data_IF_765456693768
#
_entry.id   IF_765456693768
#
_cell.length_a   1.000
_cell.length_b   1.000
_cell.length_c   1.000
_cell.angle_alpha   90.00
_cell.angle_beta   90.00
_cell.angle_gamma   90.00
#
_symmetry.space_group_name_H-M   'P 1'
#
loop_
_entity.id
_entity.type
_entity.pdbx_description
1 polymer ?
#
# COMPACT_ATOMS: atom_id res chain seq x y z
N UNK A 1 -0.22 9.19 -9.49
CA UNK A 1 0.88 8.98 -9.03
C UNK A 1 2.10 10.05 -8.86
N UNK A 2 2.54 9.86 -10.15
CA UNK A 2 3.15 11.14 -10.81
C UNK A 2 3.11 12.78 -10.10
N UNK A 3 1.69 13.09 -10.68
CA UNK A 3 1.31 14.46 -10.26
C UNK A 3 1.66 14.58 -8.79
N UNK A 4 1.08 13.94 -7.91
CA UNK A 4 1.30 14.21 -6.83
C UNK A 4 2.35 13.54 -5.81
N UNK A 5 3.75 13.34 -6.02
CA UNK A 5 4.72 12.27 -6.00
C UNK A 5 5.59 13.71 -6.81
N UNK A 6 5.38 14.11 -7.99
CA UNK A 6 6.74 15.34 -8.39
C UNK A 6 6.65 16.90 -7.89
N UNK A 7 8.32 16.67 -7.98
CA UNK A 7 9.19 18.06 -7.12
C UNK A 7 9.40 17.63 -5.42
N UNK A 8 8.90 16.34 -5.13
CA UNK A 8 9.11 16.12 -3.72
C UNK A 8 10.19 14.81 -3.60
N UNK A 9 10.94 14.63 -2.38
CA UNK A 9 11.24 13.08 -2.54
C UNK A 9 10.80 12.41 -0.77
N UNK A 10 11.17 11.39 -0.97
CA UNK A 10 11.19 10.31 0.80
C UNK A 10 12.09 10.76 1.15
N UNK A 11 11.95 10.91 2.50
CA UNK A 11 13.16 11.03 3.11
C UNK A 11 13.29 8.97 3.78
N UNK A 12 14.47 9.09 4.59
CA UNK A 12 14.61 8.07 4.47
C UNK A 12 13.59 7.69 6.37
N UNK A 13 13.17 8.84 7.11
CA UNK A 13 12.46 8.34 8.08
C UNK A 13 10.70 8.71 7.78
N UNK A 14 10.80 8.98 6.61
CA UNK A 14 9.30 9.30 5.90
C UNK A 14 8.44 8.09 5.72
N UNK A 15 7.02 8.00 6.07
CA UNK A 15 5.79 7.25 6.12
C UNK A 15 6.65 6.19 7.71
N UNK A 16 8.23 6.84 8.73
CA UNK A 16 7.89 6.03 9.88
C UNK A 16 8.13 4.21 9.50
N UNK A 17 8.94 3.74 8.97
CA UNK A 17 9.56 2.59 8.67
C UNK A 17 9.60 1.63 9.98
N UNK A 18 8.50 1.10 9.73
CA UNK A 18 8.81 0.06 11.19
C UNK A 18 8.47 -1.55 10.27
N UNK A 19 8.52 -2.68 11.48
CA UNK A 19 8.18 -3.90 11.40
C UNK A 19 6.65 -4.15 10.96
N UNK A 20 6.36 -4.52 9.73
CA UNK A 20 5.10 -4.27 9.25
C UNK A 20 4.67 -5.63 8.18
N UNK A 21 4.04 -6.10 7.80
CA UNK A 21 3.49 -6.89 6.94
C UNK A 21 3.27 -6.38 5.66
N UNK A 22 3.12 -5.21 5.43
CA UNK A 22 3.14 -4.64 4.43
C UNK A 22 3.03 -2.61 4.40
N UNK A 23 3.81 -2.09 3.93
CA UNK A 23 4.19 -1.30 4.19
C UNK A 23 4.40 0.17 2.46
N UNK A 24 3.26 0.93 2.74
CA UNK A 24 3.21 1.70 1.02
C UNK A 24 3.47 3.14 1.79
N UNK A 25 4.31 3.71 1.13
CA UNK A 25 4.74 5.18 1.48
C UNK A 25 4.96 6.02 -0.10
N UNK A 26 4.50 7.77 0.22
CA UNK A 26 4.21 8.22 -1.17
C UNK A 26 4.71 9.59 -0.59
N UNK A 27 5.67 10.57 -1.50
CA UNK A 27 6.01 11.90 -1.64
C UNK A 27 4.69 12.77 -2.17
N UNK A 28 4.40 13.46 -1.34
CA UNK A 28 2.98 14.44 -1.50
C UNK A 28 3.90 15.73 -1.67
N UNK A 29 3.53 16.13 -2.71
CA UNK A 29 3.04 17.46 -3.48
C UNK A 29 1.91 18.16 -3.24
N UNK A 30 2.24 19.06 -2.09
CA UNK A 30 0.93 20.18 -1.73
C UNK A 30 0.52 21.26 -2.67
N UNK A 31 2.09 21.30 -3.65
CA UNK A 31 1.32 22.34 -4.47
C UNK A 31 0.71 21.55 -6.10
N UNK A 32 0.73 20.07 -5.79
CA UNK A 32 0.51 19.68 -7.26
C UNK A 32 -1.33 20.03 -7.12
N UNK A 33 -1.75 19.97 -8.31
CA UNK A 33 -2.99 20.22 -9.29
C UNK A 33 -4.09 19.22 -8.00
N UNK A 34 -4.25 17.95 -7.94
CA UNK A 34 -4.80 17.11 -6.64
C UNK A 34 -4.93 17.44 -6.06
N UNK A 35 -3.95 17.95 -5.47
CA UNK A 35 -4.48 18.43 -4.07
C UNK A 35 -4.74 19.81 -3.60
N UNK A 36 -4.32 20.85 -4.59
CA UNK A 36 -4.84 22.10 -4.56
C UNK A 36 -6.68 21.78 -4.90
N UNK A 37 -6.56 20.84 -5.87
CA UNK A 37 -8.40 20.57 -6.32
C UNK A 37 -9.10 20.12 -4.90
N UNK A 38 -8.24 19.75 -4.25
CA UNK A 38 -9.03 18.72 -2.93
C UNK A 38 -8.80 19.94 -1.77
N UNK A 39 -8.08 20.84 -1.46
CA UNK A 39 -8.16 21.95 -1.11
C UNK A 39 -9.20 22.81 -0.92
N UNK A 40 -9.66 23.34 -2.42
CA UNK A 40 -10.56 23.78 -3.02
C UNK A 40 -11.85 23.65 -2.62
N UNK A 41 -12.15 21.92 -2.89
CA UNK A 41 -13.30 21.30 -2.73
C UNK A 41 -13.71 21.24 -1.11
N UNK A 42 -12.67 20.95 -0.42
CA UNK A 42 -12.78 21.27 1.40
C UNK A 42 -13.22 22.50 1.92
N UNK A 43 -12.27 23.82 1.08
CA UNK A 43 -13.04 24.82 1.38
C UNK A 43 -14.37 25.10 1.39
N UNK A 44 -15.01 25.15 -0.03
CA UNK A 44 -16.06 24.93 -0.55
C UNK A 44 -17.31 24.50 0.58
N UNK A 45 -16.55 23.08 0.76
CA UNK A 45 -17.57 22.43 1.93
C UNK A 45 -17.81 23.14 3.60
N UNK A 46 -16.58 23.73 3.83
CA UNK A 46 -16.42 24.57 5.24
C UNK A 46 -16.92 25.71 5.25
N UNK A 47 -17.17 26.05 4.40
CA UNK A 47 -17.09 27.85 4.06
C UNK A 47 -18.75 27.76 3.55
N UNK A 48 -19.34 26.88 3.43
CA UNK A 48 -20.84 26.85 2.53
C UNK A 48 -21.10 27.92 1.52
N UNK A 49 -21.56 27.89 0.11
CA UNK A 49 -21.99 28.94 -0.53
C UNK A 49 -22.53 30.27 -0.02
N UNK A 50 -22.18 30.57 1.26
CA UNK A 50 -22.12 32.29 1.34
C UNK A 50 -20.83 32.29 1.26
N UNK A 51 -20.66 33.07 0.44
CA UNK A 51 -19.68 34.02 -0.24
C UNK A 51 -19.61 34.77 0.85
N UNK A 52 -18.14 35.77 1.73
CA UNK A 52 -18.23 36.61 2.25
C UNK A 52 -16.51 36.44 2.16
N UNK A 53 -15.54 36.69 1.24
CA UNK A 53 -14.52 37.39 1.76
C UNK A 53 -14.27 37.43 3.33
N UNK A 54 -13.42 36.23 3.79
CA UNK A 54 -12.77 36.27 5.02
C UNK A 54 -11.10 36.43 4.46
N UNK A 55 -10.61 37.90 4.33
CA UNK A 55 -9.54 38.60 4.01
C UNK A 55 -9.11 38.16 2.44
N UNK A 56 -9.61 39.24 1.28
CA UNK A 56 -9.30 39.26 0.13
C UNK A 56 -7.61 39.11 -0.14
N UNK A 57 -6.91 38.59 0.63
CA UNK A 57 -5.30 38.64 -0.08
C UNK A 57 -4.82 36.61 -0.02
N UNK A 58 -5.88 35.47 0.80
CA UNK A 58 -5.70 34.74 0.54
C UNK A 58 -6.62 33.90 1.02
N UNK A 59 -6.85 32.88 -0.13
CA UNK A 59 -7.77 31.90 -0.04
C UNK A 59 -7.39 30.82 1.22
N UNK A 60 -8.45 30.10 1.43
CA UNK A 60 -8.53 29.64 2.69
C UNK A 60 -7.94 28.36 2.82
N UNK A 61 -6.85 27.82 3.06
CA UNK A 61 -5.75 26.42 2.56
C UNK A 61 -6.25 25.40 3.60
N UNK A 62 -7.24 24.57 3.66
CA UNK A 62 -7.69 23.69 4.59
C UNK A 62 -6.69 22.39 4.59
N UNK A 63 -6.09 22.42 3.60
CA UNK A 63 -4.91 21.28 3.74
C UNK A 63 -3.82 21.82 3.98
N UNK A 64 -3.35 22.82 4.30
CA UNK A 64 -1.69 23.64 4.38
C UNK A 64 -0.82 23.12 6.06
N UNK A 65 -1.84 21.77 6.58
CA UNK A 65 -0.87 21.40 7.29
C UNK A 65 -0.46 20.43 6.93
N UNK A 66 -0.45 20.03 5.22
CA UNK A 66 0.09 18.49 4.92
C UNK A 66 1.62 18.72 5.07
N UNK A 67 1.92 17.74 5.63
CA UNK A 67 3.65 17.67 5.20
C UNK A 67 4.29 17.22 3.87
N UNK A 68 4.96 15.91 4.30
CA UNK A 68 5.83 15.29 2.17
C UNK A 68 5.12 14.23 2.44
N UNK A 69 4.71 13.21 3.16
CA UNK A 69 4.19 11.94 3.01
C UNK A 69 3.33 11.31 3.64
N UNK A 70 2.88 10.56 2.21
CA UNK A 70 1.52 9.49 3.39
C UNK A 70 2.04 8.29 3.31
N UNK A 71 1.46 7.58 4.27
CA UNK A 71 1.79 6.14 4.22
C UNK A 71 0.77 5.16 4.53
N UNK A 72 0.26 4.07 3.99
CA UNK A 72 -0.38 3.05 4.59
C UNK A 72 0.17 1.84 4.94
N UNK A 73 -0.19 1.64 5.90
CA UNK A 73 0.80 0.07 6.70
C UNK A 73 -0.11 -0.71 6.88
N UNK A 74 0.36 -2.12 7.28
CA UNK A 74 -0.19 -3.15 7.83
C UNK A 74 0.38 -3.88 9.18
N UNK A 75 -0.25 -4.11 10.07
CA UNK A 75 0.78 -4.22 11.55
C UNK A 75 0.85 -5.76 10.90
N UNK A 76 1.78 -6.82 12.11
CA UNK A 76 1.39 -7.81 12.04
C UNK A 76 0.28 -7.98 13.66
N UNK A 77 -0.51 -9.19 13.27
CA UNK A 77 -1.82 -9.36 14.23
C UNK A 77 -2.09 -10.84 14.24
N UNK A 78 -2.04 -11.60 14.96
CA UNK A 78 -3.53 -12.70 14.63
C UNK A 78 -4.17 -12.83 13.38
N UNK A 79 -5.42 -11.18 13.39
CA UNK A 79 -6.05 -11.26 12.44
C UNK A 79 -6.02 -11.79 10.91
N UNK A 80 -4.68 -11.64 10.88
CA UNK A 80 -4.38 -12.04 9.64
C UNK A 80 -4.38 -13.63 8.92
N UNK A 81 -3.81 -14.08 10.58
CA UNK A 81 -3.99 -15.86 10.21
C UNK A 81 -4.78 -16.61 10.82
N UNK A 82 -6.04 -15.48 11.12
CA UNK A 82 -7.75 -16.15 10.79
C UNK A 82 -7.96 -15.89 9.61
N UNK A 83 -8.01 -14.81 9.06
CA UNK A 83 -8.39 -14.52 7.58
C UNK A 83 -7.98 -15.37 5.90
N UNK A 84 -6.37 -16.00 6.61
CA UNK A 84 -6.11 -16.56 5.90
C UNK A 84 -6.20 -18.22 5.85
N UNK A 85 -7.27 -18.69 6.95
CA UNK A 85 -7.77 -19.98 6.85
C UNK A 85 -9.05 -19.82 6.30
N UNK A 86 -9.80 -19.03 6.00
CA UNK A 86 -11.16 -18.43 5.61
C UNK A 86 -10.95 -18.97 3.69
N UNK A 87 -12.22 -19.63 3.14
CA UNK A 87 -12.14 -19.77 1.61
C UNK A 87 -12.43 -17.88 1.48
N UNK A 88 -12.66 -17.40 -0.07
CA UNK A 88 -12.81 -15.83 -0.38
C UNK A 88 -13.98 -15.25 -0.10
N UNK A 89 -15.15 -16.57 -0.12
CA UNK A 89 -16.53 -15.97 0.27
C UNK A 89 -16.53 -15.50 2.14
N UNK A 90 -15.77 -16.51 2.45
CA UNK A 90 -16.11 -16.18 4.22
C UNK A 90 -15.07 -15.31 4.91
N UNK A 91 -13.95 -15.24 4.24
CA UNK A 91 -13.16 -14.15 4.30
C UNK A 91 -13.65 -12.34 3.41
N UNK A 92 -14.21 -12.78 2.83
CA UNK A 92 -15.57 -11.29 1.93
C UNK A 92 -16.20 -11.09 3.17
N UNK A 93 -16.83 -12.05 3.41
CA UNK A 93 -17.89 -11.86 4.56
C UNK A 93 -17.61 -11.28 5.76
N UNK A 94 -16.42 -11.76 6.69
CA UNK A 94 -15.67 -11.70 7.69
C UNK A 94 -15.11 -9.96 7.73
N UNK A 95 -14.51 -9.75 6.34
CA UNK A 95 -13.63 -8.29 6.58
C UNK A 95 -14.89 -7.47 5.97
N UNK A 96 -16.73 -7.36 5.42
CA UNK A 96 -17.65 -6.55 5.46
C UNK A 96 -18.24 -6.50 7.06
N UNK A 97 -18.11 -7.23 7.95
CA UNK A 97 -18.44 -7.47 9.16
C UNK A 97 -18.00 -6.81 10.66
N UNK A 98 -16.39 -7.73 10.08
CA UNK A 98 -15.42 -6.93 11.52
C UNK A 98 -14.13 -6.57 10.79
N UNK A 99 -14.41 -6.17 9.61
CA UNK A 99 -13.59 -5.20 9.33
C UNK A 99 -12.74 -3.29 10.35
N UNK A 100 -13.68 -3.16 11.46
CA UNK A 100 -13.49 -2.42 12.25
C UNK A 100 -11.67 -3.31 13.20
N UNK A 101 -11.75 -4.31 13.14
CA UNK A 101 -10.60 -4.98 13.56
C UNK A 101 -9.09 -5.14 12.43
N UNK A 102 -9.68 -4.62 11.35
CA UNK A 102 -8.54 -4.56 10.48
C UNK A 102 -7.02 -4.09 11.09
N UNK A 103 -5.88 -5.03 11.08
CA UNK A 103 -4.64 -3.73 11.91
C UNK A 103 -4.01 -3.28 11.03
N UNK A 104 -4.06 -2.12 10.11
CA UNK A 104 -3.71 -1.01 9.51
C UNK A 104 -3.99 0.28 9.92
N UNK A 105 -3.50 1.02 8.83
CA UNK A 105 -3.51 2.43 9.20
C UNK A 105 -2.90 3.20 8.32
N UNK A 106 -3.58 4.56 8.04
CA UNK A 106 -3.09 5.63 7.51
C UNK A 106 -2.99 6.76 8.31
N UNK A 107 -1.10 6.94 7.92
CA UNK A 107 -0.57 7.92 8.46
C UNK A 107 0.06 8.77 7.28
N UNK A 108 -0.38 10.24 7.88
CA UNK A 108 0.01 11.70 6.98
C UNK A 108 0.78 12.43 8.03
N UNK A 109 1.79 12.94 7.05
CA UNK A 109 2.61 13.81 8.06
C UNK A 109 2.29 15.05 7.71
N UNK A 110 2.39 16.22 8.97
CA UNK A 110 2.31 17.31 9.51
C UNK A 110 3.13 18.02 9.84
N UNK A 111 3.33 19.50 9.27
CA UNK A 111 4.10 19.83 9.35
C UNK A 111 3.92 21.68 10.19
N UNK A 112 2.22 22.07 10.75
CA UNK A 112 1.71 23.22 11.10
C UNK A 112 0.80 22.28 12.59
N UNK A 113 1.20 22.08 13.10
CA UNK A 113 0.57 21.25 14.42
C UNK A 113 -0.52 22.26 14.64
N UNK A 114 -0.59 23.42 14.56
CA UNK A 114 -2.11 24.72 14.47
C UNK A 114 -2.82 24.69 13.94
N UNK A 115 -2.25 24.17 12.77
CA UNK A 115 -3.25 23.97 11.23
C UNK A 115 -3.88 23.12 11.40
N UNK A 116 -3.36 21.66 11.65
CA UNK A 116 -4.03 20.14 11.62
C UNK A 116 -5.21 20.44 12.86
N UNK A 117 -4.91 21.26 13.99
CA UNK A 117 -5.78 21.37 15.10
C UNK A 117 -7.35 22.12 14.45
N UNK A 118 -7.00 23.50 13.78
CA UNK A 118 -8.00 23.79 13.38
C UNK A 118 -8.86 22.96 12.10
N UNK A 119 -8.35 22.19 11.37
CA UNK A 119 -8.60 21.64 10.21
C UNK A 119 -9.44 20.17 11.40
N UNK A 120 -9.11 19.21 12.41
CA UNK A 120 -9.39 18.42 13.07
C UNK A 120 -10.99 18.98 13.70
N UNK A 121 -10.83 20.33 14.51
CA UNK A 121 -12.23 20.80 15.01
C UNK A 121 -13.46 21.55 13.85
N UNK A 122 -12.93 21.86 13.04
CA UNK A 122 -13.82 22.15 11.98
C UNK A 122 -14.47 20.62 11.53
N UNK A 123 -13.49 19.53 10.91
CA UNK A 123 -13.96 18.12 10.68
C UNK A 123 -15.09 18.07 11.68
N UNK A 124 -14.40 17.77 13.05
CA UNK A 124 -15.39 17.44 14.23
C UNK A 124 -16.82 18.25 14.39
N UNK A 125 -16.36 19.87 13.67
CA UNK A 125 -17.74 21.04 14.09
C UNK A 125 -18.73 20.55 12.74
N UNK A 126 -17.86 20.38 11.84
CA UNK A 126 -19.18 19.54 10.65
C UNK A 126 -19.77 18.43 10.78
N UNK A 127 -19.39 17.49 11.42
CA UNK A 127 -20.04 16.24 11.73
C UNK A 127 -20.88 16.37 12.79
N UNK A 128 -20.93 17.28 13.94
CA UNK A 128 -21.45 17.46 14.71
C UNK A 128 -22.73 18.17 13.83
N UNK A 129 -22.35 18.87 13.41
CA UNK A 129 -23.64 19.94 13.20
C UNK A 129 -24.69 19.54 11.91
N UNK A 130 -23.72 18.19 10.98
CA UNK A 130 -24.51 17.36 9.92
C UNK A 130 -25.46 15.72 10.58
N UNK A 131 -24.76 15.85 11.60
CA UNK A 131 -25.58 14.29 12.64
C UNK A 131 -25.28 14.81 14.42
N UNK A 132 -26.17 15.75 14.52
CA UNK A 132 -26.24 15.73 16.44
C UNK A 132 -26.53 14.68 16.91
N UNK A 133 -25.72 13.93 17.82
CA UNK A 133 -25.86 12.80 18.52
C UNK A 133 -25.31 11.80 17.96
N UNK A 134 -24.94 11.95 16.41
CA UNK A 134 -24.69 10.26 15.95
C UNK A 134 -23.37 10.05 16.31
N UNK A 135 -22.24 10.76 16.69
CA UNK A 135 -20.86 10.37 16.31
C UNK A 135 -20.87 10.83 17.87
N UNK A 136 -20.00 9.91 18.85
CA UNK A 136 -19.49 10.27 19.84
C UNK A 136 -17.80 10.39 19.99
N UNK A 137 -16.99 10.87 20.66
CA UNK A 137 -15.40 11.28 20.71
C UNK A 137 -15.08 11.57 22.04
N UNK A 138 -14.45 10.24 22.23
CA UNK A 138 -13.91 10.01 23.58
C UNK A 138 -12.61 10.08 23.33
N UNK A 139 -11.97 10.74 24.33
CA UNK A 139 -10.39 11.25 24.98
C UNK A 139 -9.93 10.00 25.62
N UNK A 140 -8.96 8.91 24.95
CA UNK A 140 -8.49 8.21 25.33
C UNK A 140 -6.94 8.19 26.28
N UNK A 141 -5.94 7.37 26.91
CA UNK A 141 -4.50 7.84 27.33
C UNK A 141 -3.99 6.18 26.94
N UNK A 142 -3.04 6.26 26.28
CA UNK A 142 -2.45 5.12 26.57
C UNK A 142 -0.72 5.70 26.39
N UNK A 143 0.33 5.21 27.93
CA UNK A 143 1.35 5.62 28.27
C UNK A 143 1.45 7.39 28.43
N UNK A 144 0.49 7.76 28.53
CA UNK A 144 0.43 9.24 28.65
C UNK A 144 0.32 9.82 27.84
N UNK A 145 -0.11 9.46 26.45
CA UNK A 145 0.02 10.16 25.38
C UNK A 145 -1.85 10.11 25.01
N UNK A 146 -2.67 11.11 24.53
CA UNK A 146 -3.98 11.02 24.36
C UNK A 146 -3.86 11.06 22.98
N UNK A 147 -5.16 9.99 22.63
CA UNK A 147 -5.90 9.53 21.51
C UNK A 147 -7.26 9.90 21.44
N UNK A 148 -7.69 9.90 20.32
CA UNK A 148 -9.45 9.69 20.29
C UNK A 148 -10.13 8.70 19.77
N UNK A 149 -11.12 8.00 20.37
CA UNK A 149 -11.71 7.10 19.62
C UNK A 149 -12.91 7.94 19.00
N UNK A 150 -13.74 7.72 18.20
CA UNK A 150 -15.09 8.37 17.22
C UNK A 150 -16.03 7.10 17.53
N UNK A 151 -16.56 7.09 17.71
CA UNK A 151 -17.10 5.42 17.57
C UNK A 151 -19.22 6.32 17.17
N UNK A 152 -19.75 5.20 17.09
CA UNK A 152 -21.19 5.28 17.13
C UNK A 152 -21.96 5.99 18.44
N UNK A 153 -23.01 7.25 18.90
CA UNK A 153 -23.22 7.41 20.13
C UNK A 153 -24.54 6.65 20.28
N UNK A 154 -25.09 6.25 19.57
CA UNK A 154 -26.51 5.38 19.32
C UNK A 154 -26.03 3.69 19.56
N UNK A 155 -25.86 3.31 20.58
CA UNK A 155 -25.53 2.22 21.18
C UNK A 155 -26.54 1.31 20.86
N UNK A 156 -27.11 0.21 20.35
CA UNK A 156 -28.11 -0.47 20.31
C UNK A 156 -29.68 0.23 20.05
N UNK A 157 -29.53 0.95 19.20
CA UNK A 157 -30.85 1.57 18.29
C UNK A 157 -30.98 1.12 16.79
N UNK A 158 -31.90 -0.24 18.05
CA UNK A 158 -32.82 -1.14 16.42
C UNK A 158 -32.39 -1.39 15.60
N UNK A 159 -31.81 -2.59 15.12
CA UNK A 159 -31.40 -2.98 14.16
C UNK A 159 -30.50 -3.78 13.74
N UNK A 160 -28.70 -3.15 14.20
CA UNK A 160 -27.57 -3.46 13.60
C UNK A 160 -26.93 -3.22 14.66
N UNK A 161 -26.56 -4.74 15.42
CA UNK A 161 -25.21 -4.79 16.62
C UNK A 161 -23.54 -5.19 15.97
N UNK A 162 -24.30 -4.73 14.53
CA UNK A 162 -22.69 -5.01 14.10
C UNK A 162 -21.75 -3.57 14.21
N UNK A 163 -22.66 -2.43 13.94
CA UNK A 163 -21.92 -1.28 13.96
C UNK A 163 -21.70 -0.25 15.80
N UNK A 164 -22.17 -1.20 16.86
CA UNK A 164 -21.58 -0.79 17.59
C UNK A 164 -20.29 -0.80 18.30
N UNK A 165 -19.48 -1.95 17.37
CA UNK A 165 -18.21 -2.17 17.43
C UNK A 165 -17.04 -1.48 16.05
N UNK A 166 -17.67 -0.81 15.60
CA UNK A 166 -17.20 0.37 15.20
C UNK A 166 -16.82 1.75 15.80
N UNK A 167 -15.38 1.87 15.66
CA UNK A 167 -14.95 2.81 16.08
C UNK A 167 -13.63 3.29 15.09
N UNK A 168 -13.38 4.65 15.20
CA UNK A 168 -12.03 5.13 14.41
C UNK A 168 -11.12 5.96 15.16
N UNK A 169 -9.98 5.37 15.19
CA UNK A 169 -9.22 5.90 16.37
C UNK A 169 -8.00 7.19 15.54
N UNK A 170 -7.54 7.90 16.50
CA UNK A 170 -6.98 9.11 15.47
C UNK A 170 -5.79 9.37 16.66
N UNK A 171 -4.45 9.52 16.10
CA UNK A 171 -3.87 10.48 17.37
C UNK A 171 -2.83 11.69 16.22
N UNK A 172 -2.03 12.44 17.45
CA UNK A 172 -1.25 13.49 16.45
C UNK A 172 -0.40 13.52 17.07
N UNK A 173 0.53 12.32 17.44
CA UNK A 173 1.70 11.76 17.81
C UNK A 173 3.16 11.71 16.93
N UNK A 174 3.92 12.39 17.41
CA UNK A 174 5.40 13.02 16.25
C UNK A 174 4.95 14.00 15.51
N UNK A 175 5.23 13.39 13.82
CA UNK A 175 4.97 14.79 13.39
C UNK A 175 3.58 14.16 12.33
N UNK A 176 3.07 13.13 12.46
CA UNK A 176 1.83 11.99 11.73
C UNK A 176 0.84 12.07 12.56
N UNK A 177 -0.33 12.28 12.07
CA UNK A 177 -1.86 12.45 12.34
C UNK A 177 -1.85 10.85 11.29
N UNK A 178 -2.67 9.70 12.86
CA UNK A 178 -2.37 8.51 12.02
C UNK A 178 -3.95 7.99 12.58
N UNK A 179 -4.48 7.59 11.80
CA UNK A 179 -5.69 6.96 11.84
C UNK A 179 -5.84 5.33 11.58
N UNK A 180 -6.86 4.61 11.92
CA UNK A 180 -7.06 3.07 11.74
C UNK A 180 -7.98 2.63 13.04
N UNK A 181 -9.16 1.54 12.32
CA UNK A 181 -10.18 1.05 12.51
C UNK A 181 -9.78 0.77 13.81
N UNK A 182 -8.32 -0.11 14.98
CA UNK A 182 -8.02 -0.91 14.93
C UNK A 182 -7.41 -0.08 16.52
N UNK A 183 -7.73 -0.35 17.44
CA UNK A 183 -7.47 0.41 18.63
C UNK A 183 -5.75 0.14 19.00
N UNK A 184 -5.01 -1.33 19.35
CA UNK A 184 -4.10 -1.81 19.29
C UNK A 184 -2.73 -1.23 18.47
N UNK A 185 -3.34 -1.17 16.88
CA UNK A 185 -2.91 -0.79 16.03
C UNK A 185 -2.27 1.05 16.22
N UNK A 186 -3.11 1.78 16.82
CA UNK A 186 -3.20 2.92 17.82
C UNK A 186 -2.16 2.89 18.75
N UNK A 187 -2.32 2.33 19.65
CA UNK A 187 -1.35 1.60 20.90
C UNK A 187 0.46 1.90 20.56
N UNK A 188 0.23 0.58 19.53
CA UNK A 188 1.83 0.52 18.96
C UNK A 188 2.00 1.84 17.93
N UNK A 189 1.05 2.23 17.70
CA UNK A 189 2.31 3.78 16.89
C UNK A 189 2.59 4.66 17.71
N UNK A 190 1.62 4.87 19.19
CA UNK A 190 2.11 5.56 20.17
C UNK A 190 3.66 4.99 20.88
N UNK A 191 3.55 3.97 21.17
CA UNK A 191 4.85 3.08 21.46
C UNK A 191 6.28 3.38 20.32
N UNK A 192 5.77 2.90 19.43
CA UNK A 192 7.35 3.25 18.50
C UNK A 192 7.54 4.34 18.50
N UNK A 193 6.41 5.77 18.50
CA UNK A 193 6.92 7.32 18.24
C UNK A 193 7.86 7.24 19.70
N UNK A 194 7.07 6.87 20.64
CA UNK A 194 7.80 7.04 22.15
C UNK A 194 9.21 6.58 22.52
N UNK A 195 9.79 5.46 21.66
CA UNK A 195 10.63 4.46 21.89
C UNK A 195 11.76 5.50 20.57
N UNK A 196 10.96 5.97 19.64
CA UNK A 196 11.84 7.00 18.79
C UNK A 196 12.04 8.25 19.79
N UNK A 197 11.70 8.52 20.20
CA UNK A 197 11.75 10.27 21.04
C UNK A 197 12.73 9.95 22.00
N UNK A 198 13.07 8.99 22.78
CA UNK A 198 14.07 8.32 23.90
C UNK A 198 15.21 8.20 23.25
N UNK A 199 14.88 7.57 22.04
CA UNK A 199 16.47 7.40 21.29
C UNK A 199 17.40 8.46 19.98
N UNK A 200 16.20 9.63 20.26
CA UNK A 200 17.20 10.62 19.31
C UNK A 200 17.86 10.99 19.91
N UNK A 201 19.41 11.45 19.31
CA UNK A 201 20.46 12.29 20.09
C UNK A 201 20.17 13.57 20.50
N UNK A 202 19.86 13.65 21.43
CA UNK A 202 19.34 15.49 22.04
C UNK A 202 20.41 16.28 21.62
N UNK A 203 19.57 17.06 21.16
CA UNK A 203 20.29 18.45 21.49
C UNK A 203 20.69 18.86 23.37
N UNK A 204 21.78 17.81 23.55
CA UNK A 204 22.46 18.57 24.02
C UNK A 204 23.49 20.13 23.63
N UNK A 205 23.98 20.93 24.52
CA UNK A 205 24.29 22.02 23.80
C UNK A 205 26.00 21.80 24.04
N UNK A 206 26.23 22.34 23.00
CA UNK A 206 27.57 22.92 22.90
C UNK A 206 29.34 23.07 21.45
N UNK A 207 28.02 23.94 20.36
CA UNK A 207 29.49 25.03 19.96
C UNK A 207 30.06 24.14 18.76
N UNK A 208 30.37 24.28 17.39
CA UNK A 208 30.82 24.70 16.37
C UNK A 208 31.27 23.45 16.01
N UNK A 209 32.03 23.62 14.39
CA UNK A 209 31.04 23.67 13.09
C UNK A 209 32.13 22.18 12.67
N UNK A 210 31.54 22.33 11.16
CA UNK A 210 31.59 21.34 9.81
C UNK A 210 32.62 21.22 9.40
N UNK A 211 33.61 20.18 9.28
CA UNK A 211 34.17 20.06 8.12
C UNK A 211 34.41 18.94 6.91
N UNK A 212 34.41 19.09 5.95
CA UNK A 212 34.70 18.23 4.36
C UNK A 212 33.83 17.38 4.56
N UNK A 213 32.99 17.54 2.88
CA UNK A 213 32.77 16.47 1.99
C UNK A 213 33.48 15.65 1.77
N UNK A 214 33.05 15.09 0.66
CA UNK A 214 33.79 13.36 0.07
C UNK A 214 34.74 13.07 -0.70
N UNK A 215 35.92 12.41 -0.72
CA UNK A 215 36.59 12.21 -0.88
C UNK A 215 35.99 10.21 -2.00
N UNK A 216 36.66 10.12 -2.98
CA UNK A 216 36.21 9.02 -3.85
C UNK A 216 36.88 7.80 -3.82
N UNK A 217 36.04 6.63 -3.76
CA UNK A 217 37.18 5.47 -4.54
C UNK A 217 37.48 4.72 -3.30
N UNK A 218 36.53 3.50 -3.46
CA UNK A 218 36.75 2.17 -2.81
C UNK A 218 35.89 1.57 -3.06
N UNK A 219 35.44 0.56 -4.03
CA UNK A 219 34.98 -0.40 -4.61
C UNK A 219 34.81 -2.18 -3.44
N UNK A 220 34.64 -1.94 -2.72
CA UNK A 220 34.30 -2.69 -1.78
C UNK A 220 32.80 -3.14 -1.24
N UNK A 221 32.03 -3.89 -1.64
CA UNK A 221 30.82 -5.32 -1.59
C UNK A 221 30.03 -4.41 -0.04
N UNK A 222 29.35 -3.44 -0.46
CA UNK A 222 28.34 -2.92 0.41
C UNK A 222 27.69 -4.31 1.08
N UNK A 223 27.45 -4.57 2.03
CA UNK A 223 26.60 -5.84 2.00
C UNK A 223 25.63 -5.98 2.26
N UNK A 224 24.65 -6.60 1.40
CA UNK A 224 23.42 -6.27 0.80
C UNK A 224 22.33 -6.40 1.90
N UNK A 225 22.60 -6.93 3.16
CA UNK A 225 21.96 -6.54 4.10
C UNK A 225 21.19 -5.27 4.85
N UNK A 226 22.29 -4.58 4.91
CA UNK A 226 22.08 -2.65 5.13
C UNK A 226 21.02 -1.83 4.60
N UNK A 227 20.47 -2.49 3.52
CA UNK A 227 19.74 -1.36 2.08
C UNK A 227 18.51 -2.13 2.94
N UNK A 228 18.09 -3.16 2.98
CA UNK A 228 16.10 -3.13 3.43
C UNK A 228 15.57 -2.47 3.99
N UNK A 229 16.13 -1.33 4.82
CA UNK A 229 15.52 -0.91 6.01
C UNK A 229 15.48 1.13 5.36
N UNK A 230 15.92 1.05 4.21
CA UNK A 230 16.04 2.21 3.60
C UNK A 230 14.70 1.97 2.45
N UNK A 231 14.17 3.36 1.75
CA UNK A 231 13.10 3.13 0.84
C UNK A 231 13.65 2.86 -0.35
N UNK A 232 13.51 2.27 -1.11
CA UNK A 232 13.98 2.08 -2.71
C UNK A 232 14.09 3.08 -3.79
N UNK A 233 12.62 3.58 -3.15
CA UNK A 233 12.50 4.88 -4.33
C UNK A 233 12.02 6.25 -3.72
N UNK A 234 12.51 7.42 -4.34
CA UNK A 234 11.96 8.33 -3.74
C UNK A 234 11.06 9.20 -3.84
N UNK A 235 9.87 8.48 -4.74
CA UNK A 235 8.60 9.02 -4.70
C UNK A 235 7.62 8.33 -4.36
N UNK A 236 7.78 6.73 -4.37
CA UNK A 236 6.79 5.75 -3.99
C UNK A 236 7.85 4.87 -3.53
N UNK A 237 7.97 4.07 -2.31
CA UNK A 237 8.10 2.79 -2.39
C UNK A 237 7.01 2.35 -1.33
N UNK A 238 7.08 0.53 -1.35
CA UNK A 238 6.27 -0.05 -1.07
C UNK A 238 7.14 -1.65 -0.16
N UNK A 239 7.18 -1.67 1.45
CA UNK A 239 7.81 -3.15 1.81
C UNK A 239 6.74 -3.79 1.67
N UNK A 240 7.35 -5.43 1.91
CA UNK A 240 6.47 -6.94 2.13
C UNK A 240 7.61 -7.39 3.07
N UNK A 241 6.50 -8.25 4.11
CA UNK A 241 7.78 -9.04 5.24
C UNK A 241 6.85 -10.23 5.23
N UNK A 242 7.54 -11.19 5.15
CA UNK A 242 7.41 -12.73 5.13
C UNK A 242 6.30 -13.57 5.18
N UNK A 243 5.07 -12.30 5.24
CA UNK A 243 3.86 -12.71 4.48
C UNK A 243 3.21 -11.87 3.85
N UNK A 244 3.09 -12.00 2.49
CA UNK A 244 2.28 -13.15 1.78
C UNK A 244 2.52 -13.42 0.23
N UNK A 245 2.62 -14.43 -0.09
CA UNK A 245 2.24 -14.34 -1.43
C UNK A 245 0.84 -14.40 -1.84
N UNK A 246 -0.17 -14.29 -0.76
CA UNK A 246 -1.48 -14.94 -0.35
C UNK A 246 -2.12 -13.19 -0.57
N UNK A 247 -1.22 -12.13 0.19
CA UNK A 247 -1.77 -11.15 0.26
C UNK A 247 -1.66 -10.08 -1.24
N UNK A 248 -0.28 -10.43 -2.03
CA UNK A 248 -0.22 -9.99 -3.32
C UNK A 248 -1.58 -10.40 -3.83
N UNK A 249 -2.01 -11.65 -3.60
CA UNK A 249 -3.03 -11.92 -4.58
C UNK A 249 -4.54 -11.66 -3.42
N UNK A 250 -4.40 -11.16 -2.22
CA UNK A 250 -5.50 -10.13 -1.75
C UNK A 250 -5.94 -8.79 -2.75
N UNK A 251 -4.47 -8.33 -2.96
CA UNK A 251 -4.54 -7.28 -4.07
C UNK A 251 -5.03 -7.40 -5.69
N UNK A 252 -4.49 -8.72 -6.05
CA UNK A 252 -5.05 -9.21 -7.29
C UNK A 252 -6.81 -10.05 -7.52
N UNK A 253 -6.83 -9.76 -6.08
CA UNK A 253 -8.39 -10.55 -6.47
C UNK A 253 -9.35 -9.98 -6.63
N UNK A 254 -9.42 -8.98 -7.84
CA UNK A 254 -10.25 -8.64 -8.65
C UNK A 254 -9.93 -9.78 -9.98
N UNK A 255 -9.06 -10.65 -9.57
CA UNK A 255 -9.15 -11.48 -10.59
C UNK A 255 -8.60 -13.18 -10.29
N UNK A 256 -9.65 -14.20 -10.09
CA UNK A 256 -8.81 -15.40 -9.70
C UNK A 256 -7.81 -15.54 -10.21
N UNK A 257 -6.43 -16.23 -9.84
CA UNK A 257 -5.19 -16.12 -10.09
C UNK A 257 -4.68 -17.20 -11.24
N UNK A 258 -5.73 -18.12 -10.86
CA UNK A 258 -6.22 -19.06 -12.14
C UNK A 258 -6.63 -18.70 -13.67
N UNK A 259 -7.72 -17.59 -13.29
CA UNK A 259 -8.24 -17.42 -14.47
C UNK A 259 -7.08 -16.24 -15.39
N UNK A 260 -6.59 -15.46 -14.20
CA UNK A 260 -5.42 -14.80 -15.21
C UNK A 260 -4.18 -15.35 -15.31
N UNK A 261 -3.93 -16.63 -14.72
CA UNK A 261 -2.47 -17.79 -15.42
C UNK A 261 -3.55 -18.29 -16.66
N UNK A 262 -4.43 -18.59 -16.66
CA UNK A 262 -5.39 -19.18 -17.91
C UNK A 262 -5.17 -18.40 -19.37
N UNK A 263 -5.80 -16.88 -19.14
CA UNK A 263 -5.64 -16.55 -19.66
C UNK A 263 -4.15 -15.68 -20.53
N UNK A 264 -3.06 -15.65 -19.84
CA UNK A 264 -2.07 -15.32 -19.71
C UNK A 264 -1.48 -16.94 -20.91
N UNK A 265 -1.21 -17.89 -20.24
CA UNK A 265 -1.99 -19.11 -21.15
C UNK A 265 -1.99 -19.08 -22.78
N UNK A 266 -3.28 -18.81 -22.27
CA UNK A 266 -4.23 -18.49 -23.88
C UNK A 266 -3.45 -17.92 -24.70
N UNK A 267 -2.84 -16.76 -24.58
CA UNK A 267 -2.34 -15.49 -25.55
C UNK A 267 -1.22 -16.42 -26.01
N UNK A 268 -0.13 -17.26 -25.23
CA UNK A 268 0.35 -18.32 -26.38
C UNK A 268 -0.34 -19.14 -27.37
N UNK A 269 -0.97 -19.44 -27.31
CA UNK A 269 -1.77 -20.36 -28.54
C UNK A 269 -1.59 -19.68 -29.83
N UNK A 270 -2.28 -18.33 -30.23
CA UNK A 270 -1.90 -18.19 -31.22
C UNK A 270 -0.91 -18.26 -32.35
N UNK A 271 0.03 -18.08 -31.43
CA UNK A 271 1.65 -17.55 -31.93
C UNK A 271 2.14 -19.53 -32.37
N UNK A 272 1.97 -19.81 -31.45
CA UNK A 272 2.56 -21.39 -31.69
C UNK A 272 1.44 -22.06 -32.48
N UNK A 273 -0.14 -21.70 -33.25
CA UNK A 273 -0.68 -22.45 -33.53
C UNK A 273 -0.42 -21.95 -35.36
N UNK A 274 0.27 -20.71 -35.04
CA UNK A 274 0.90 -20.36 -36.45
C UNK A 274 2.12 -20.86 -36.59
N UNK A 275 3.41 -21.25 -35.29
CA UNK A 275 4.33 -22.15 -36.04
C UNK A 275 3.90 -23.30 -36.64
N UNK A 276 2.71 -23.83 -36.06
CA UNK A 276 2.62 -25.47 -36.04
C UNK A 276 2.25 -25.51 -37.62
N UNK A 277 1.71 -24.37 -37.93
CA UNK A 277 0.62 -24.29 -39.66
C UNK A 277 2.35 -23.68 -40.29
N UNK A 278 3.01 -23.44 -39.65
CA UNK A 278 4.51 -22.74 -41.39
C UNK A 278 5.07 -24.00 -40.94
N UNK A 279 5.51 -24.70 -40.17
CA UNK A 279 6.58 -25.53 -39.42
C UNK A 279 6.38 -26.90 -39.12
N UNK A 280 5.12 -27.65 -40.10
CA UNK A 280 4.46 -29.15 -39.31
C UNK A 280 4.98 -30.16 -38.39
N UNK A 281 6.19 -30.37 -38.92
CA UNK A 281 7.27 -30.82 -38.80
C UNK A 281 8.44 -30.59 -37.28
N UNK A 282 8.11 -29.58 -36.83
CA UNK A 282 8.75 -29.02 -35.84
C UNK A 282 7.68 -28.70 -34.84
N UNK A 283 8.78 -28.60 -33.22
CA UNK A 283 7.89 -28.17 -32.24
C UNK A 283 7.65 -26.73 -32.01
N UNK A 284 6.43 -26.24 -31.89
CA UNK A 284 6.10 -24.92 -32.05
C UNK A 284 6.64 -24.55 -31.18
N UNK A 285 6.90 -24.81 -30.06
CA UNK A 285 7.45 -24.21 -28.72
C UNK A 285 9.33 -23.84 -29.19
N UNK A 286 9.62 -24.73 -29.71
CA UNK A 286 11.05 -24.57 -29.87
C UNK A 286 11.42 -23.65 -31.13
N UNK A 287 10.84 -23.65 -32.29
CA UNK A 287 10.48 -22.67 -33.02
C UNK A 287 10.51 -21.40 -32.94
N UNK A 288 9.72 -20.99 -31.75
CA UNK A 288 9.17 -19.71 -30.83
C UNK A 288 10.23 -19.03 -30.37
N UNK A 289 10.99 -20.40 -29.60
CA UNK A 289 12.42 -20.09 -28.76
C UNK A 289 13.33 -19.82 -29.37
N UNK A 290 13.88 -20.25 -30.83
CA UNK A 290 14.94 -20.09 -31.85
C UNK A 290 14.98 -18.72 -32.53
N UNK A 291 13.56 -18.32 -32.99
CA UNK A 291 13.45 -16.72 -33.45
C UNK A 291 13.38 -15.80 -32.33
N UNK A 292 12.84 -15.62 -31.50
CA UNK A 292 13.04 -14.67 -30.30
C UNK A 292 13.90 -14.73 -28.92
N UNK A 293 14.63 -15.70 -29.07
CA UNK A 293 15.47 -15.98 -28.19
C UNK A 293 14.91 -16.08 -26.48
N UNK A 294 13.72 -16.42 -26.43
CA UNK A 294 12.84 -16.47 -25.53
C UNK A 294 11.51 -17.85 -25.39
N UNK A 295 11.70 -18.63 -24.04
CA UNK A 295 10.84 -19.76 -24.09
C UNK A 295 9.67 -19.38 -23.75
N UNK A 296 8.47 -20.09 -24.61
CA UNK A 296 6.84 -19.67 -23.98
C UNK A 296 6.99 -20.90 -22.89
N UNK A 297 6.66 -20.27 -21.68
CA UNK A 297 6.73 -21.49 -20.45
C UNK A 297 4.91 -21.07 -20.05
N UNK A 298 4.33 -22.43 -19.94
CA UNK A 298 3.27 -22.22 -19.00
C UNK A 298 2.71 -21.61 -17.56
N UNK A 299 1.95 -20.75 -17.12
CA UNK A 299 2.07 -20.13 -16.17
C UNK A 299 2.16 -21.44 -14.99
N UNK A 300 1.27 -22.17 -15.27
CA UNK A 300 0.77 -23.21 -14.40
C UNK A 300 1.76 -24.36 -14.22
N UNK A 301 3.28 -24.11 -14.73
CA UNK A 301 4.32 -25.25 -14.78
C UNK A 301 3.45 -26.11 -15.85
N UNK A 302 2.84 -26.08 -16.97
CA UNK A 302 2.67 -27.19 -17.53
C UNK A 302 3.64 -27.12 -19.07
N UNK A 303 2.91 -27.70 -19.79
CA UNK A 303 3.71 -27.52 -21.51
C UNK A 303 2.62 -27.21 -22.46
N UNK A 304 3.06 -26.75 -23.59
CA UNK A 304 2.05 -26.44 -24.89
C UNK A 304 2.61 -27.49 -25.56
N UNK A 305 1.20 -28.43 -26.29
CA UNK A 305 1.29 -29.15 -26.60
C UNK A 305 0.17 -29.34 -28.01
N UNK A 306 0.22 -29.87 -28.84
CA UNK A 306 -0.69 -30.26 -30.05
C UNK A 306 -1.90 -30.94 -30.28
N UNK A 307 -3.10 -30.73 -29.95
CA UNK A 307 -4.17 -31.59 -29.89
C UNK A 307 -4.83 -31.53 -31.11
N UNK A 308 -4.70 -32.90 -32.11
CA UNK A 308 -4.92 -33.26 -32.70
C UNK A 308 -6.75 -33.11 -33.18
N UNK A 309 -7.36 -33.36 -32.17
CA UNK A 309 -8.71 -33.54 -32.32
C UNK A 309 -9.37 -31.98 -32.45
N UNK A 310 -8.62 -31.34 -32.10
CA UNK A 310 -9.32 -29.85 -31.92
C UNK A 310 -8.71 -28.68 -32.87
N UNK A 311 -7.54 -29.62 -33.68
CA UNK A 311 -6.24 -29.07 -34.59
C UNK A 311 -5.64 -27.75 -33.73
N UNK A 312 -5.46 -27.68 -32.69
CA UNK A 312 -4.88 -25.98 -32.38
C UNK A 312 -3.70 -27.14 -30.83
N UNK A 313 -2.96 -25.88 -30.53
CA UNK A 313 -2.21 -25.68 -29.32
C UNK A 313 -3.18 -26.22 -28.20
N UNK A 314 -2.70 -26.63 -27.15
CA UNK A 314 -3.13 -26.45 -25.84
C UNK A 314 -1.94 -26.51 -25.00
N UNK A 315 -2.49 -26.01 -23.37
CA UNK A 315 -1.72 -25.90 -22.79
C UNK A 315 -2.65 -27.45 -21.29
N UNK A 316 -1.34 -27.98 -21.06
CA UNK A 316 -1.51 -29.26 -20.30
C UNK A 316 -2.59 -28.98 -19.02
N UNK A 317 -2.08 -27.97 -18.55
CA UNK A 317 -2.62 -27.64 -17.42
C UNK A 317 -4.34 -26.51 -17.51
N UNK A 318 -4.09 -26.02 -18.44
CA UNK A 318 -5.46 -24.89 -19.06
C UNK A 318 -5.85 -25.23 -19.95
N UNK A 319 -5.48 -26.24 -20.93
CA UNK A 319 -6.44 -26.54 -21.65
C UNK A 319 -6.25 -25.16 -23.18
N UNK A 320 -7.70 -25.59 -23.79
CA UNK A 320 -7.22 -24.32 -24.69
C UNK A 320 -9.01 -24.08 -25.05
N UNK A 321 -9.26 -22.67 -25.44
CA UNK A 321 -10.41 -21.68 -25.03
C UNK A 321 -11.84 -22.53 -25.44
N UNK A 322 -11.45 -23.59 -26.51
CA UNK A 322 -12.84 -25.16 -26.95
C UNK A 322 -12.85 -25.61 -26.42
N UNK A 323 -12.01 -26.37 -24.94
CA UNK A 323 -12.11 -27.14 -23.89
C UNK A 323 -11.27 -27.04 -22.55
N UNK A 324 -11.59 -25.95 -21.98
CA UNK A 324 -11.24 -25.05 -20.63
C UNK A 324 -10.85 -26.06 -19.68
N UNK A 325 -9.22 -26.34 -19.08
CA UNK A 325 -9.15 -27.00 -18.00
C UNK A 325 -9.07 -25.87 -16.94
N UNK A 326 -9.50 -25.93 -15.72
CA UNK A 326 -8.79 -25.71 -14.48
C UNK A 326 -8.15 -26.37 -13.66
N UNK A 327 -7.25 -26.21 -12.82
CA UNK A 327 -6.41 -26.90 -12.05
C UNK A 327 -7.05 -26.96 -10.67
N UNK A 328 -7.47 -28.05 -10.04
CA UNK A 328 -7.92 -28.14 -8.57
C UNK A 328 -7.10 -27.22 -7.59
N UNK A 329 -5.65 -27.33 -8.22
CA UNK A 329 -4.58 -27.23 -7.29
C UNK A 329 -3.63 -26.11 -8.02
N UNK A 330 -3.65 -24.49 -7.80
CA UNK A 330 -2.96 -24.19 -8.46
C UNK A 330 -1.62 -23.16 -7.25
N UNK A 331 -0.64 -23.58 -7.63
CA UNK A 331 0.78 -23.11 -6.95
C UNK A 331 1.22 -21.86 -8.03
N UNK A 332 0.86 -20.39 -7.67
CA UNK A 332 1.07 -19.63 -8.98
C UNK A 332 2.91 -19.72 -8.53
N UNK A 333 3.82 -19.38 -9.42
CA UNK A 333 5.08 -19.09 -9.11
C UNK A 333 5.87 -17.77 -8.64
N UNK A 334 4.78 -17.33 -7.13
CA UNK A 334 5.26 -16.71 -6.51
C UNK A 334 6.84 -17.18 -6.25
N UNK A 335 7.63 -17.01 -6.28
CA UNK A 335 9.12 -17.47 -5.50
C UNK A 335 9.10 -17.26 -3.87
N UNK A 336 8.97 -18.56 -2.96
CA UNK A 336 9.45 -17.85 -1.91
C UNK A 336 10.26 -16.77 -1.42
N UNK A 337 9.83 -15.49 -1.23
CA UNK A 337 10.46 -14.42 -0.58
C UNK A 337 10.40 -13.90 0.59
N UNK A 338 11.64 -14.19 1.09
CA UNK A 338 11.43 -13.45 2.72
C UNK A 338 10.94 -12.05 2.87
N UNK A 339 11.63 -11.22 2.01
CA UNK A 339 10.74 -9.76 1.74
C UNK A 339 11.15 -9.51 0.48
N UNK A 340 10.10 -8.66 0.32
CA UNK A 340 10.20 -7.71 -1.06
C UNK A 340 10.19 -6.29 -0.52
N UNK A 341 11.01 -5.22 -1.39
CA UNK A 341 11.22 -4.09 -1.44
C UNK A 341 10.76 -3.49 -2.57
N UNK A 342 9.79 -2.32 -3.26
CA UNK A 342 9.93 -1.83 -4.55
C UNK A 342 10.00 -0.36 -4.47
N UNK A 343 10.60 0.21 -4.95
CA UNK A 343 10.57 1.97 -5.00
C UNK A 343 10.74 2.83 -6.64
N UNK A 344 9.63 2.82 -6.58
CA UNK A 344 9.22 4.44 -8.06
C UNK A 344 10.17 5.69 -7.84
N UNK A 345 11.11 6.17 -8.26
CA UNK A 345 11.48 7.59 -8.63
C UNK A 345 11.49 8.02 -9.70
N UNK A 346 10.40 9.09 -9.53
CA UNK A 346 10.49 10.02 -11.19
C UNK A 346 11.00 10.92 -10.91
N UNK A 347 11.95 11.04 -11.87
CA UNK A 347 12.83 11.82 -12.19
C UNK A 347 12.70 13.08 -13.52
N UNK A 348 13.67 14.08 -13.92
CA UNK A 348 13.15 15.22 -14.55
C UNK A 348 12.87 14.56 -16.26
N UNK A 349 13.59 13.52 -16.98
CA UNK A 349 13.49 12.84 -18.02
C UNK A 349 13.11 11.14 -17.77
N UNK A 350 12.52 10.47 -17.05
CA UNK A 350 12.24 9.22 -16.78
C UNK A 350 11.89 8.64 -15.27
N UNK A 351 11.48 7.52 -15.76
CA UNK A 351 10.84 6.58 -14.42
C UNK A 351 12.08 5.62 -14.27
N UNK A 352 13.00 5.55 -12.60
CA UNK A 352 13.55 4.43 -12.50
C UNK A 352 12.63 3.52 -11.36
N UNK A 353 12.49 2.38 -11.59
CA UNK A 353 12.13 1.79 -10.60
C UNK A 353 13.14 0.74 -10.37
N UNK A 354 12.94 0.25 -8.82
CA UNK A 354 13.45 -0.53 -8.15
C UNK A 354 12.92 -1.88 -7.67
N UNK A 355 13.47 -3.17 -7.82
CA UNK A 355 12.82 -4.10 -7.01
C UNK A 355 14.00 -5.10 -5.77
N UNK A 356 14.08 -5.46 -4.62
CA UNK A 356 15.04 -6.25 -4.20
C UNK A 356 14.62 -7.04 -3.73
N UNK A 357 14.32 -8.50 -3.77
CA UNK A 357 14.02 -9.61 -3.69
C UNK A 357 14.43 -9.99 -2.66
N UNK A 358 14.73 -10.43 -0.85
CA UNK A 358 15.36 -11.34 -0.47
C UNK A 358 14.45 -12.91 -0.49
N UNK A 359 15.53 -13.69 -0.55
CA UNK A 359 14.74 -14.70 -0.83
C UNK A 359 15.53 -15.97 0.39
N UNK A 360 13.91 -16.47 1.12
CA UNK A 360 14.89 -18.17 2.11
C UNK A 360 15.61 -18.54 2.08
N UNK A 361 16.86 -18.74 3.00
CA UNK A 361 17.76 -19.65 2.37
C UNK A 361 17.15 -21.01 3.01
N UNK A 362 17.61 -22.16 1.94
CA UNK A 362 17.55 -23.92 2.12
C UNK A 362 18.25 -23.98 3.45
#
# INVERSE_FOLDING_TARGET
MLQLASGVKLKAESGEPHDTIAHFVMALNRESAPVQQASRFLAGMMVGNQGTNVGADKPLDPLGWLGESISFYADRDPYWAELLKLNSTERELKLMRDGYRLPVALRIEFRQPLRLALFLTSVRSFIQQSGPGLAKWDTLTHREQPYVKVSSARHGAAGVEELDNVALYYSTVGDGLILTPNEEVMKRAIDRQLARDQNAPGERGGVSPPTSSPSSRGADAVPLAKNLDSWLGDSVAVKFDHALPQFFLWFAEVADPRQAAQTNSWSNLPILNEWKRRYPDRDPVEVHARFWNTELVCPGGGRYVWNEHWRTMESTVFGHPGEPKLPEKFEAPLFPFAKASFGLTFELDGLRSRLELLREGK
#
